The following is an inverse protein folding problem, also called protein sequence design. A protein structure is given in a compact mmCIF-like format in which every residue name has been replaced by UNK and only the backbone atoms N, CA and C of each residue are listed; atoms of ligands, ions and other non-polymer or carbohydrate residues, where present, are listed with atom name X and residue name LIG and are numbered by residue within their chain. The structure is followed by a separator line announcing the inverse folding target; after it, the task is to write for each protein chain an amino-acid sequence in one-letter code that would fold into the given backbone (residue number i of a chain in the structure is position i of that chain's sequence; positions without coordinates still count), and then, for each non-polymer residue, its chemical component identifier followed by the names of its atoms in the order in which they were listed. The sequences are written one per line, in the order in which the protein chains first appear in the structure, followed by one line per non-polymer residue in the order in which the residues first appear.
data_IF_574286191741
#
_entry.id   IF_574286191741
#
_cell.length_a   1.000
_cell.length_b   1.000
_cell.length_c   1.000
_cell.angle_alpha   90.00
_cell.angle_beta   90.00
_cell.angle_gamma   90.00
#
_symmetry.space_group_name_H-M   'P 1'
#
loop_
_entity.id
_entity.type
_entity.pdbx_description
1 polymer ?
#
# COMPACT_ATOMS: atom_id res chain seq x y z
N UNK A 1 -42.70 -77.44 -35.40
CA UNK A 1 -41.71 -76.81 -35.40
C UNK A 1 -41.91 -75.13 -36.15
N UNK A 2 -42.09 -74.38 -35.03
CA UNK A 2 -42.31 -72.80 -35.23
C UNK A 2 -42.41 -72.28 -33.87
N UNK A 3 -41.33 -72.04 -32.94
CA UNK A 3 -40.82 -71.37 -31.89
C UNK A 3 -40.11 -70.38 -31.28
N UNK A 4 -39.28 -71.48 -31.59
CA UNK A 4 -37.73 -71.28 -30.76
C UNK A 4 -37.00 -70.60 -31.38
N UNK A 5 -37.00 -69.63 -32.21
CA UNK A 5 -36.46 -68.54 -32.69
C UNK A 5 -36.60 -67.47 -32.59
N UNK A 6 -37.85 -66.93 -31.94
CA UNK A 6 -37.99 -65.69 -31.35
C UNK A 6 -37.85 -64.95 -30.01
N UNK A 7 -37.42 -65.78 -29.19
CA UNK A 7 -36.60 -66.15 -27.97
C UNK A 7 -35.54 -65.85 -27.78
N UNK A 8 -34.66 -66.66 -28.85
CA UNK A 8 -32.55 -65.81 -28.28
C UNK A 8 -32.62 -64.46 -28.92
N UNK A 9 -33.17 -64.02 -30.08
CA UNK A 9 -32.86 -62.39 -30.72
C UNK A 9 -33.46 -61.58 -29.45
N UNK A 10 -34.13 -61.79 -28.25
CA UNK A 10 -34.55 -61.03 -27.40
C UNK A 10 -33.62 -61.03 -26.53
N UNK A 11 -32.78 -62.06 -25.87
CA UNK A 11 -31.56 -61.63 -25.09
C UNK A 11 -30.71 -61.06 -25.66
N UNK A 12 -29.76 -61.10 -26.82
CA UNK A 12 -28.87 -60.74 -27.53
C UNK A 12 -29.12 -58.87 -27.44
N UNK A 13 -30.28 -58.09 -27.71
CA UNK A 13 -30.45 -57.19 -27.95
C UNK A 13 -30.59 -56.17 -26.48
N UNK A 14 -30.84 -57.03 -25.69
CA UNK A 14 -31.02 -56.48 -23.75
C UNK A 14 -29.70 -56.42 -22.90
N UNK A 15 -28.90 -57.61 -23.78
CA UNK A 15 -27.34 -57.62 -22.86
C UNK A 15 -26.67 -56.66 -23.67
N UNK A 16 -26.90 -56.22 -25.15
CA UNK A 16 -26.23 -55.38 -25.64
C UNK A 16 -26.16 -53.72 -25.27
N UNK A 17 -27.57 -53.60 -24.76
CA UNK A 17 -27.96 -52.29 -24.61
C UNK A 17 -27.72 -52.24 -23.08
N UNK A 18 -27.51 -52.86 -22.24
CA UNK A 18 -26.69 -52.65 -20.82
C UNK A 18 -25.66 -52.34 -20.71
N UNK A 19 -24.91 -53.02 -22.05
CA UNK A 19 -23.10 -52.85 -22.30
C UNK A 19 -23.02 -51.39 -22.39
N UNK A 20 -24.03 -50.67 -23.23
CA UNK A 20 -23.47 -49.46 -23.51
C UNK A 20 -24.01 -48.46 -22.87
N UNK A 21 -24.92 -48.92 -22.10
CA UNK A 21 -25.41 -47.78 -20.62
C UNK A 21 -24.22 -47.90 -19.59
N UNK A 22 -23.90 -49.15 -19.35
CA UNK A 22 -22.58 -49.18 -18.47
C UNK A 22 -21.27 -48.49 -18.99
N UNK A 23 -21.06 -48.46 -20.73
CA UNK A 23 -19.63 -47.63 -20.87
C UNK A 23 -19.88 -46.21 -20.84
N UNK A 24 -21.39 -45.61 -21.04
CA UNK A 24 -21.68 -44.49 -21.01
C UNK A 24 -22.00 -43.80 -19.44
N UNK A 25 -22.11 -44.21 -18.39
CA UNK A 25 -22.30 -44.12 -17.10
C UNK A 25 -20.36 -44.27 -16.50
N UNK A 26 -19.70 -44.58 -17.08
CA UNK A 26 -18.07 -45.26 -16.59
C UNK A 26 -17.27 -44.10 -17.16
N UNK A 27 -17.98 -43.22 -18.20
CA UNK A 27 -17.35 -42.04 -19.15
C UNK A 27 -18.00 -41.17 -18.54
N UNK A 28 -19.05 -40.87 -17.81
CA UNK A 28 -19.64 -39.65 -17.10
C UNK A 28 -18.98 -39.17 -16.06
N UNK A 29 -18.11 -40.72 -15.19
CA UNK A 29 -17.44 -39.86 -13.92
C UNK A 29 -15.88 -39.58 -14.17
N UNK A 30 -15.44 -39.77 -15.15
CA UNK A 30 -13.86 -39.48 -15.67
C UNK A 30 -13.85 -37.70 -15.98
N UNK A 31 -14.94 -37.07 -16.15
CA UNK A 31 -14.80 -35.85 -16.54
C UNK A 31 -14.60 -34.99 -15.40
N UNK A 32 -15.22 -35.31 -14.00
CA UNK A 32 -15.24 -34.36 -12.84
C UNK A 32 -13.65 -34.73 -11.84
N UNK A 33 -12.36 -34.66 -13.33
CA UNK A 33 -11.32 -34.31 -12.32
C UNK A 33 -11.49 -32.57 -12.31
N UNK A 34 -11.93 -31.96 -10.89
CA UNK A 34 -11.58 -30.96 -10.43
C UNK A 34 -10.10 -30.49 -11.05
N UNK A 35 -10.25 -29.72 -11.92
CA UNK A 35 -8.98 -29.10 -12.08
C UNK A 35 -8.42 -28.34 -11.24
N UNK A 36 -7.68 -28.61 -10.14
CA UNK A 36 -6.86 -28.21 -9.53
C UNK A 36 -6.38 -27.14 -9.70
N UNK A 37 -6.59 -25.84 -9.44
CA UNK A 37 -6.33 -24.65 -9.81
C UNK A 37 -4.68 -25.04 -9.39
N UNK A 38 -3.84 -24.48 -10.29
CA UNK A 38 -2.20 -24.96 -10.16
C UNK A 38 -2.07 -23.70 -9.15
N UNK A 39 -0.97 -24.43 -7.80
CA UNK A 39 -0.68 -23.00 -7.33
C UNK A 39 -0.06 -21.82 -7.87
N UNK A 40 -0.54 -20.54 -7.87
CA UNK A 40 0.69 -19.94 -8.29
C UNK A 40 1.54 -19.26 -7.75
N UNK A 41 2.87 -18.63 -7.76
CA UNK A 41 3.68 -18.05 -7.04
C UNK A 41 3.41 -16.64 -7.79
N UNK A 42 2.94 -15.71 -6.51
CA UNK A 42 3.38 -14.30 -7.01
C UNK A 42 4.73 -13.74 -6.56
N UNK A 43 5.21 -13.00 -7.71
CA UNK A 43 6.54 -11.86 -7.05
C UNK A 43 6.03 -10.62 -6.31
N UNK A 44 6.63 -10.28 -5.05
CA UNK A 44 6.26 -9.69 -4.26
C UNK A 44 7.59 -8.71 -3.87
N UNK A 45 7.47 -6.96 -3.76
CA UNK A 45 8.47 -6.10 -3.52
C UNK A 45 7.84 -5.23 -2.51
N UNK A 46 8.94 -4.46 -1.86
CA UNK A 46 8.52 -3.78 -1.00
C UNK A 46 9.18 -2.54 -1.05
N UNK A 47 9.01 -1.00 -1.02
CA UNK A 47 9.74 0.18 -0.79
C UNK A 47 10.03 0.46 0.28
N UNK A 48 10.07 -0.68 1.13
CA UNK A 48 10.64 -0.23 2.14
C UNK A 48 11.76 -1.35 2.93
N UNK A 49 12.72 -1.16 3.54
CA UNK A 49 13.45 -2.22 4.22
C UNK A 49 12.86 -3.43 5.07
N UNK A 50 13.49 -4.49 4.86
CA UNK A 50 12.70 -5.69 5.51
C UNK A 50 12.92 -5.51 7.12
N UNK A 51 11.75 -5.62 7.53
CA UNK A 51 12.05 -5.92 9.47
C UNK A 51 11.70 -4.50 10.08
N UNK A 52 11.24 -3.34 9.09
CA UNK A 52 11.03 -1.75 9.44
C UNK A 52 9.91 -1.58 9.64
N UNK A 53 9.39 -0.62 10.17
CA UNK A 53 7.72 -0.20 10.78
C UNK A 53 6.93 -0.28 9.64
N UNK A 54 7.39 0.25 7.91
CA UNK A 54 6.64 -0.03 7.32
C UNK A 54 6.50 -1.01 6.49
N UNK A 55 7.83 -2.42 6.37
CA UNK A 55 7.57 -3.40 5.98
C UNK A 55 7.00 -4.26 6.69
N UNK A 56 6.48 -4.35 7.72
CA UNK A 56 6.57 -5.60 8.99
C UNK A 56 4.63 -5.86 8.54
N UNK A 57 3.73 -5.03 8.34
CA UNK A 57 2.31 -5.16 7.72
C UNK A 57 2.47 -5.75 6.73
N UNK A 58 3.10 -5.52 5.87
CA UNK A 58 3.70 -6.35 4.49
C UNK A 58 4.04 -8.10 4.76
N UNK A 59 5.07 -7.55 5.41
CA UNK A 59 5.48 -9.26 5.43
C UNK A 59 4.57 -10.09 6.46
N UNK A 60 3.58 -9.63 7.83
CA UNK A 60 2.62 -10.57 7.79
C UNK A 60 1.51 -10.96 7.32
N UNK A 61 1.41 -10.13 5.91
CA UNK A 61 0.54 -10.19 4.46
C UNK A 61 1.05 -11.19 3.56
N UNK A 62 1.98 -11.72 3.97
CA UNK A 62 2.31 -12.24 3.04
C UNK A 62 2.69 -13.99 3.72
N UNK A 63 2.75 -13.86 5.00
CA UNK A 63 2.81 -14.80 6.01
C UNK A 63 1.62 -15.46 6.19
N UNK A 64 0.07 -14.92 6.06
CA UNK A 64 -0.62 -15.08 6.38
C UNK A 64 -0.81 -15.86 4.88
N UNK A 65 -0.78 -15.21 3.77
CA UNK A 65 -1.10 -15.67 2.57
C UNK A 65 -0.73 -16.99 2.25
N UNK A 66 0.75 -16.67 2.22
CA UNK A 66 1.35 -18.40 2.18
C UNK A 66 0.73 -19.35 3.28
N UNK A 67 0.80 -18.75 4.77
CA UNK A 67 -0.25 -20.10 5.65
C UNK A 67 -1.59 -20.55 4.94
N UNK A 68 -2.15 -19.65 4.53
CA UNK A 68 -4.11 -19.98 3.92
C UNK A 68 -3.43 -20.41 2.54
N UNK A 69 -3.15 -20.37 1.82
CA UNK A 69 -3.09 -20.12 0.18
C UNK A 69 -2.72 -21.57 0.05
N UNK A 70 -1.70 -21.79 0.56
CA UNK A 70 -0.99 -23.58 -0.14
C UNK A 70 -2.01 -24.39 -0.59
N UNK A 71 -1.44 -24.49 -1.62
CA UNK A 71 -2.13 -25.17 -2.88
C UNK A 71 -2.97 -24.59 -3.97
N UNK A 72 -2.93 -23.20 -3.36
CA UNK A 72 -3.92 -22.24 -4.22
C UNK A 72 -3.11 -21.17 -4.77
N UNK A 73 -2.13 -20.47 -3.93
CA UNK A 73 -1.13 -19.10 -4.07
C UNK A 73 -0.53 -19.33 -2.98
N UNK A 74 1.22 -19.04 -3.82
CA UNK A 74 1.58 -18.06 -2.63
C UNK A 74 2.49 -17.28 -2.83
N UNK A 75 3.42 -16.43 -2.09
CA UNK A 75 4.08 -15.43 -2.42
C UNK A 75 5.85 -15.35 -2.37
N UNK A 76 5.67 -15.08 -3.23
CA UNK A 76 7.63 -15.22 -3.15
C UNK A 76 8.05 -13.63 -2.59
N UNK A 77 8.83 -13.17 -1.80
CA UNK A 77 9.03 -11.58 -1.28
C UNK A 77 10.49 -11.61 -1.61
N UNK A 78 10.82 -11.02 -2.89
CA UNK A 78 11.94 -10.70 -3.10
C UNK A 78 13.00 -9.65 -2.83
N UNK A 79 12.05 -8.85 -1.63
CA UNK A 79 13.13 -8.49 -0.81
C UNK A 79 12.16 -6.70 -1.00
N UNK A 80 13.13 -6.08 -0.14
CA UNK A 80 13.11 -4.35 0.33
C UNK A 80 14.16 -3.69 -0.79
N UNK A 81 14.36 -2.60 -0.70
CA UNK A 81 15.64 -1.03 -1.62
C UNK A 81 16.91 -2.01 -1.72
N UNK A 82 17.23 -3.22 -1.20
CA UNK A 82 18.49 -3.57 -2.15
C UNK A 82 18.34 -4.63 -3.11
N UNK A 83 16.86 -4.96 -3.45
CA UNK A 83 16.40 -5.59 -4.67
C UNK A 83 15.88 -4.49 -5.36
N UNK A 84 14.99 -3.49 -5.11
CA UNK A 84 14.43 -2.61 -5.83
C UNK A 84 14.37 -1.12 -5.35
N UNK A 85 15.16 -0.17 -6.15
CA UNK A 85 14.85 1.26 -5.50
C UNK A 85 13.14 1.53 -5.24
N UNK A 86 13.39 2.51 -4.26
CA UNK A 86 12.05 2.54 -3.39
C UNK A 86 10.92 3.22 -5.00
N UNK A 87 11.35 4.68 -5.09
CA UNK A 87 10.70 5.18 -6.85
C UNK A 87 10.50 4.47 -7.52
N UNK A 88 11.21 3.05 -7.81
CA UNK A 88 10.85 2.26 -9.04
C UNK A 88 9.97 1.24 -8.98
N UNK A 89 9.55 1.40 -7.46
CA UNK A 89 8.56 0.17 -7.51
C UNK A 89 7.35 0.17 -8.00
N UNK A 90 6.73 1.42 -8.58
CA UNK A 90 5.51 1.82 -9.01
C UNK A 90 5.54 1.58 -10.60
N UNK A 91 6.29 1.91 -11.24
CA UNK A 91 6.84 1.31 -12.34
C UNK A 91 6.91 -0.51 -12.46
N UNK A 92 7.86 -0.74 -11.79
CA UNK A 92 7.64 -2.03 -11.99
C UNK A 92 6.40 -3.13 -11.39
N UNK A 93 5.64 -2.89 -11.07
CA UNK A 93 4.18 -3.12 -10.94
C UNK A 93 3.45 -2.69 -11.80
N UNK A 94 3.09 -1.53 -12.18
CA UNK A 94 2.71 -1.43 -13.33
C UNK A 94 3.22 -1.98 -14.06
N UNK A 95 4.36 -2.63 -14.92
CA UNK A 95 5.00 -2.79 -16.29
C UNK A 95 5.03 -4.59 -15.90
N UNK A 96 4.06 -4.91 -14.60
CA UNK A 96 4.53 -6.74 -14.51
C UNK A 96 6.08 -7.15 -13.72
N UNK A 97 6.80 -6.30 -13.84
CA UNK A 97 8.09 -7.01 -13.10
C UNK A 97 7.60 -7.69 -11.99
N UNK A 98 6.89 -6.96 -11.19
CA UNK A 98 6.30 -7.67 -10.00
C UNK A 98 4.96 -7.97 -10.01
N UNK A 99 4.56 -8.51 -9.36
CA UNK A 99 3.41 -9.12 -8.85
C UNK A 99 2.08 -8.09 -8.06
N UNK A 100 3.24 -8.38 -7.15
CA UNK A 100 2.59 -7.50 -5.80
C UNK A 100 3.96 -6.27 -5.11
N UNK A 101 3.23 -5.18 -4.96
CA UNK A 101 4.17 -4.00 -4.28
C UNK A 101 3.41 -3.62 -2.75
N UNK A 102 4.47 -3.43 -1.65
CA UNK A 102 4.48 -2.98 -0.81
C UNK A 102 4.78 -1.22 -1.25
N UNK A 103 4.05 -0.25 -1.31
CA UNK A 103 4.75 0.83 -1.31
C UNK A 103 3.60 2.13 -0.74
N UNK A 104 3.58 3.21 -1.52
CA UNK A 104 3.29 4.37 -0.77
C UNK A 104 3.56 5.25 -2.09
N UNK A 105 2.05 5.91 -1.89
CA UNK A 105 1.57 7.16 -3.03
C UNK A 105 3.16 8.20 -2.93
N UNK A 106 3.43 8.28 -1.57
CA UNK A 106 5.03 9.03 -1.55
C UNK A 106 6.04 8.88 -3.01
N UNK A 107 5.96 7.37 -3.49
CA UNK A 107 6.82 7.10 -3.97
C UNK A 107 6.34 6.86 -5.31
N UNK A 108 4.97 6.95 -5.54
CA UNK A 108 4.51 6.88 -7.01
C UNK A 108 3.96 7.45 -7.93
N UNK A 109 4.45 8.99 -7.55
CA UNK A 109 3.73 10.01 -7.57
C UNK A 109 4.16 10.63 -9.41
N UNK A 110 5.22 9.83 -9.50
CA UNK A 110 5.83 9.94 -11.55
C UNK A 110 4.80 8.98 -12.05
N UNK A 111 4.32 8.14 -11.58
CA UNK A 111 3.41 6.99 -12.76
C UNK A 111 2.15 7.75 -12.32
N UNK A 112 1.41 8.33 -10.99
CA UNK A 112 0.26 8.26 -10.59
C UNK A 112 -0.05 9.07 -9.86
N UNK A 113 0.27 10.96 -9.94
CA UNK A 113 -0.36 12.12 -9.02
C UNK A 113 -1.01 12.11 -8.33
N UNK A 114 -1.85 11.51 -8.50
CA UNK A 114 -3.34 11.35 -7.55
C UNK A 114 -2.62 10.00 -6.64
N UNK A 115 -2.14 9.35 -6.41
CA UNK A 115 -1.91 8.92 -5.41
C UNK A 115 -1.12 9.68 -3.86
N UNK A 116 -0.80 10.76 -4.38
CA UNK A 116 -0.21 12.01 -3.57
C UNK A 116 -1.51 12.14 -2.68
N UNK A 117 -2.89 11.90 -3.19
CA UNK A 117 -3.69 12.41 -1.98
C UNK A 117 -4.13 11.88 -1.31
N UNK A 118 -3.28 10.21 -0.53
CA UNK A 118 -3.41 9.56 0.36
C UNK A 118 -2.86 10.47 1.49
N UNK A 119 -1.89 11.41 2.00
CA UNK A 119 -1.52 11.81 2.25
C UNK A 119 -2.78 12.98 3.24
N UNK A 120 -3.54 13.46 2.39
CA UNK A 120 -4.56 14.63 2.99
C UNK A 120 -5.80 14.05 3.49
N UNK A 121 -6.22 12.28 3.51
CA UNK A 121 -7.03 12.24 3.61
C UNK A 121 -7.27 12.65 5.34
N UNK A 122 -8.29 13.00 5.96
CA UNK A 122 -9.02 13.02 6.67
C UNK A 122 -10.49 12.07 7.32
N UNK A 123 -10.54 11.29 6.65
CA UNK A 123 -11.29 9.87 6.74
C UNK A 123 -10.43 8.67 7.01
N UNK A 124 -11.09 7.49 7.86
CA UNK A 124 -10.50 6.72 7.99
C UNK A 124 -10.73 5.28 6.50
N UNK A 125 -10.17 4.25 6.14
CA UNK A 125 -10.19 3.76 5.08
C UNK A 125 -11.94 3.13 5.26
N UNK A 126 -12.64 3.16 6.26
CA UNK A 126 -13.82 2.47 6.53
C UNK A 126 -14.58 3.02 6.27
N UNK A 127 -14.54 4.29 6.29
CA UNK A 127 -15.29 5.72 5.62
C UNK A 127 -15.04 5.96 4.33
N UNK A 128 -14.19 5.73 3.70
CA UNK A 128 -13.43 5.70 2.18
C UNK A 128 -14.14 4.28 1.61
N UNK A 129 -14.77 3.83 2.24
CA UNK A 129 -14.88 2.38 1.48
C UNK A 129 -16.30 2.55 1.52
N UNK A 130 -17.25 3.40 1.90
CA UNK A 130 -18.33 3.47 2.27
C UNK A 130 -19.04 4.94 1.79
N UNK A 131 -18.31 5.91 1.57
CA UNK A 131 -18.36 7.06 0.47
C UNK A 131 -18.22 6.96 -0.71
N UNK A 132 -17.63 5.97 -1.11
CA UNK A 132 -17.57 5.56 -2.59
C UNK A 132 -15.78 6.34 -2.67
N UNK A 133 -14.64 7.17 -1.94
CA UNK A 133 -13.66 7.08 -2.38
C UNK A 133 -12.39 6.32 -2.49
N UNK A 134 -12.93 5.32 -2.21
CA UNK A 134 -11.77 3.98 -1.90
C UNK A 134 -12.03 3.43 -3.62
N UNK A 135 -12.97 3.60 -3.71
CA UNK A 135 -14.13 2.84 -5.25
C UNK A 135 -13.26 3.33 -5.96
N UNK A 136 -13.45 5.17 -6.15
CA UNK A 136 -13.33 5.96 -7.18
C UNK A 136 -11.42 5.64 -7.06
N UNK A 137 -10.83 5.88 -6.09
CA UNK A 137 -9.35 5.98 -6.42
C UNK A 137 -8.80 4.60 -6.83
N UNK A 138 -9.44 3.47 -6.82
CA UNK A 138 -9.38 2.27 -7.36
C UNK A 138 -9.53 2.14 -8.55
N UNK A 139 -10.25 2.70 -9.34
CA UNK A 139 -10.73 3.11 -10.71
C UNK A 139 -9.35 3.89 -10.83
N UNK A 140 -8.79 4.86 -10.54
CA UNK A 140 -7.47 5.25 -10.97
C UNK A 140 -6.26 4.96 -11.21
N UNK A 141 -6.31 3.91 -10.03
CA UNK A 141 -5.09 2.85 -10.19
C UNK A 141 -5.29 1.79 -10.94
N UNK A 142 -6.63 1.07 -11.12
CA UNK A 142 -6.97 0.32 -12.86
C UNK A 142 -5.82 0.95 -13.70
N UNK A 143 -6.88 2.44 -14.03
CA UNK A 143 -6.58 3.01 -15.46
C UNK A 143 -5.16 3.29 -15.53
N UNK A 144 -4.77 4.20 -14.59
CA UNK A 144 -3.43 4.73 -15.14
C UNK A 144 -2.15 3.95 -14.27
N UNK A 145 -2.18 3.22 -13.45
CA UNK A 145 -1.01 2.51 -12.63
C UNK A 145 -1.32 1.32 -13.18
N UNK A 146 -2.17 0.53 -13.68
CA UNK A 146 -2.57 -1.07 -14.57
C UNK A 146 -2.58 -1.63 -12.97
N UNK A 147 -3.01 -1.19 -11.65
CA UNK A 147 -2.80 -1.69 -10.53
C UNK A 147 -4.20 -1.82 -9.70
N UNK A 148 -4.43 -3.05 -8.62
CA UNK A 148 -5.53 -2.93 -7.79
C UNK A 148 -4.80 -2.51 -6.63
N UNK A 149 -5.81 -1.83 -5.99
CA UNK A 149 -5.36 -1.40 -4.54
C UNK A 149 -6.03 -2.18 -3.72
N UNK A 150 -5.37 -3.27 -3.38
CA UNK A 150 -5.96 -3.79 -2.04
C UNK A 150 -5.66 -3.97 -0.86
N UNK A 151 -5.04 -3.10 -0.62
CA UNK A 151 -5.48 -2.95 1.19
C UNK A 151 -4.28 -1.63 1.61
N UNK A 152 -4.60 -0.65 2.77
CA UNK A 152 -3.61 0.54 3.20
C UNK A 152 -3.18 -0.46 4.56
N UNK A 153 -2.10 -0.85 4.82
CA UNK A 153 -1.28 -1.17 5.57
C UNK A 153 -1.10 -0.11 6.92
N UNK A 154 -0.86 1.22 6.79
CA UNK A 154 -0.14 2.22 7.32
C UNK A 154 -1.24 3.35 7.33
N UNK A 155 -2.13 3.54 9.07
CA UNK A 155 -2.85 4.47 8.74
C UNK A 155 -2.68 5.36 10.21
N UNK A 156 -3.55 6.03 10.44
CA UNK A 156 -3.41 7.32 11.57
C UNK A 156 -1.81 7.55 11.91
N UNK A 157 -0.95 7.77 10.99
CA UNK A 157 0.15 8.05 11.67
C UNK A 157 0.88 8.80 10.43
N UNK A 158 0.46 10.43 11.68
CA UNK A 158 0.62 11.99 11.60
C UNK A 158 2.80 11.65 10.66
N UNK A 159 2.92 12.48 10.08
CA UNK A 159 3.86 12.83 9.28
C UNK A 159 4.37 14.40 9.97
N UNK A 160 5.71 14.10 10.58
CA UNK A 160 6.52 15.87 11.91
C UNK A 160 7.58 16.01 10.52
N UNK A 161 7.83 17.07 10.71
CA UNK A 161 8.87 18.00 10.41
C UNK A 161 10.11 17.44 11.57
N UNK A 162 11.31 17.11 11.16
CA UNK A 162 12.81 16.72 11.84
C UNK A 162 13.78 17.58 11.58
N UNK A 163 14.57 17.85 12.49
CA UNK A 163 15.46 19.07 12.43
C UNK A 163 16.59 18.84 13.14
N UNK A 164 17.78 19.44 13.04
CA UNK A 164 19.02 19.45 13.80
C UNK A 164 19.29 20.63 14.50
N UNK A 165 18.55 22.12 13.87
CA UNK A 165 18.25 23.35 14.34
C UNK A 165 17.29 23.82 15.14
N UNK A 166 16.39 24.30 15.71
CA UNK A 166 15.78 25.06 16.28
C UNK A 166 15.08 25.75 15.33
N UNK A 167 13.86 26.12 15.26
CA UNK A 167 12.94 27.22 14.87
C UNK A 167 12.01 27.55 15.31
N UNK A 168 11.80 28.57 15.17
CA UNK A 168 10.84 29.84 16.48
C UNK A 168 9.06 29.73 15.69
N UNK A 169 8.91 29.70 14.52
CA UNK A 169 7.98 29.44 13.53
C UNK A 169 8.30 29.06 12.35
N UNK A 170 6.96 28.42 11.84
CA UNK A 170 6.85 28.09 10.59
C UNK A 170 7.41 28.09 9.10
N UNK A 171 8.32 28.63 9.40
CA UNK A 171 9.52 29.57 8.40
C UNK A 171 10.91 28.37 8.41
N UNK A 172 11.08 28.05 7.12
CA UNK A 172 12.27 27.32 6.88
C UNK A 172 13.33 27.80 5.92
N UNK A 173 13.38 29.15 6.07
CA UNK A 173 13.94 29.89 5.08
C UNK A 173 15.68 29.50 5.41
N UNK A 174 16.52 29.60 4.21
CA UNK A 174 17.99 28.60 4.66
C UNK A 174 18.06 27.73 5.26
N UNK A 175 17.29 26.93 5.41
CA UNK A 175 17.26 25.22 5.44
C UNK A 175 17.26 24.27 4.67
N UNK A 176 18.19 23.86 4.62
CA UNK A 176 18.04 22.19 3.14
C UNK A 176 17.16 21.02 3.96
N UNK A 177 16.25 20.67 3.52
CA UNK A 177 14.76 19.71 3.74
C UNK A 177 15.64 18.74 2.81
N UNK A 178 15.54 17.35 3.90
CA UNK A 178 15.36 16.16 3.30
C UNK A 178 13.81 15.76 2.85
N UNK A 179 13.20 15.76 1.51
CA UNK A 179 11.71 15.22 1.26
C UNK A 179 11.85 13.86 0.31
N UNK A 180 10.68 13.55 0.57
CA UNK A 180 9.52 12.65 -0.86
C UNK A 180 9.00 13.90 -1.50
N UNK A 181 8.51 13.05 -2.68
CA UNK A 181 7.84 14.38 -3.41
C UNK A 181 6.22 14.79 -2.39
N UNK A 182 6.00 14.19 -1.95
CA UNK A 182 4.85 14.49 -1.45
C UNK A 182 4.35 15.59 -0.57
N UNK A 183 5.49 16.37 0.07
CA UNK A 183 5.58 17.20 0.95
C UNK A 183 6.68 18.31 0.48
N UNK A 184 6.77 18.31 -1.08
CA UNK A 184 8.26 19.36 -1.75
C UNK A 184 7.42 20.84 -1.73
N UNK A 185 6.09 21.20 -2.32
CA UNK A 185 5.55 22.29 -2.70
C UNK A 185 5.07 22.64 -0.83
N UNK A 186 5.14 22.04 0.29
CA UNK A 186 4.77 22.27 1.05
C UNK A 186 5.77 22.80 2.21
N UNK A 187 6.91 22.30 2.20
CA UNK A 187 8.35 22.87 2.31
C UNK A 187 8.64 23.48 1.48
N UNK A 188 8.37 24.03 0.18
CA UNK A 188 8.88 25.04 -0.18
C UNK A 188 8.31 26.10 -0.50
N UNK A 189 6.98 25.92 0.00
CA UNK A 189 5.83 27.50 0.50
C UNK A 189 6.40 27.82 1.64
N UNK A 190 7.07 26.99 3.02
CA UNK A 190 7.68 27.75 4.11
C UNK A 190 9.17 28.19 3.65
N UNK A 191 9.68 28.17 2.60
CA UNK A 191 10.81 29.07 2.20
C UNK A 191 12.18 27.82 2.10
N UNK A 192 11.55 26.44 2.44
CA UNK A 192 12.91 25.84 2.53
C UNK A 192 13.76 25.31 0.92
N UNK A 193 14.76 25.06 1.22
CA UNK A 193 15.38 24.81 -0.31
C UNK A 193 15.37 22.90 0.30
N UNK A 194 14.48 22.42 -0.55
CA UNK A 194 14.29 20.75 -0.86
C UNK A 194 15.25 19.97 -1.35
N UNK A 195 15.53 18.88 -0.75
CA UNK A 195 16.47 17.88 -1.60
C UNK A 195 15.91 16.36 -1.27
N UNK A 196 15.65 16.10 -2.54
CA UNK A 196 15.12 14.61 -2.63
C UNK A 196 16.11 13.19 -2.32
N UNK A 197 15.48 12.39 -1.71
CA UNK A 197 16.47 11.66 -1.23
C UNK A 197 15.65 9.97 -0.91
N UNK A 198 16.03 8.95 -1.08
CA UNK A 198 15.31 7.39 -0.51
C UNK A 198 15.87 7.48 0.57
N UNK A 199 14.66 6.75 1.47
CA UNK A 199 15.03 6.65 2.43
C UNK A 199 16.41 6.10 3.83
N UNK A 200 17.06 5.06 2.36
CA UNK A 200 18.47 4.68 2.63
C UNK A 200 19.38 6.12 3.27
N UNK A 201 19.18 6.74 2.14
CA UNK A 201 20.33 7.80 2.48
C UNK A 201 20.33 9.26 3.39
N UNK A 202 19.19 9.48 3.88
CA UNK A 202 19.08 10.13 5.21
C UNK A 202 19.74 10.55 6.28
N UNK A 203 20.36 8.94 6.68
CA UNK A 203 21.26 9.32 7.72
C UNK A 203 22.82 9.93 7.30
N UNK A 204 23.35 9.47 6.19
CA UNK A 204 23.99 10.33 5.77
C UNK A 204 24.34 11.36 5.41
N UNK A 205 22.94 11.94 4.27
CA UNK A 205 22.95 13.10 4.37
C UNK A 205 22.90 14.35 5.57
N UNK A 206 22.55 13.81 6.64
CA UNK A 206 22.30 14.49 7.88
C UNK A 206 23.58 14.21 8.59
N UNK A 207 24.28 13.51 8.20
CA UNK A 207 25.37 13.48 9.13
C UNK A 207 26.52 13.96 8.40
N UNK A 208 26.56 14.35 7.09
CA UNK A 208 27.28 15.10 6.53
C UNK A 208 27.40 16.87 6.23
N UNK A 209 25.94 17.06 6.59
CA UNK A 209 25.29 18.08 6.57
C UNK A 209 24.91 18.51 5.50
N UNK A 210 24.52 17.36 4.53
CA UNK A 210 23.87 17.82 2.86
C UNK A 210 22.59 18.77 3.18
N UNK A 211 21.90 18.04 4.43
CA UNK A 211 20.13 18.62 4.88
C UNK A 211 20.25 18.91 6.44
N UNK A 212 19.28 20.03 7.15
CA UNK A 212 19.53 20.59 8.36
C UNK A 212 18.33 19.72 9.11
N UNK A 213 17.34 18.98 7.89
CA UNK A 213 16.26 18.14 8.71
C UNK A 213 15.36 17.26 7.76
N UNK A 214 14.48 16.93 7.67
CA UNK A 214 13.50 15.84 7.04
C UNK A 214 12.07 16.09 7.09
N UNK A 215 11.05 15.32 6.47
CA UNK A 215 9.84 14.80 6.60
C UNK A 215 9.86 13.22 6.81
N UNK A 216 9.02 13.42 7.79
CA UNK A 216 8.97 11.62 7.91
C UNK A 216 7.55 11.64 9.31
N UNK A 217 7.17 10.52 9.16
CA UNK A 217 5.95 10.49 9.76
C UNK A 217 6.34 10.18 11.75
N UNK A 218 5.85 10.05 12.37
CA UNK A 218 5.64 9.55 14.07
C UNK A 218 6.63 8.53 14.21
N UNK A 219 6.65 7.11 13.28
CA UNK A 219 6.89 5.93 13.70
C UNK A 219 8.43 5.88 12.73
N UNK A 220 9.20 4.95 12.74
CA UNK A 220 10.10 4.87 12.01
C UNK A 220 11.52 4.97 11.97
N UNK A 221 11.73 6.46 12.75
CA UNK A 221 13.07 7.08 12.57
C UNK A 221 13.73 6.07 13.35
N UNK A 222 13.77 5.35 13.91
CA UNK A 222 14.63 4.48 14.82
C UNK A 222 15.17 3.37 13.57
N UNK A 223 14.33 3.41 12.79
CA UNK A 223 14.39 1.82 11.74
C UNK A 223 16.34 1.83 11.16
N UNK A 224 16.84 3.32 10.94
CA UNK A 224 17.37 3.33 9.97
C UNK A 224 18.77 4.64 10.45
N UNK A 225 18.57 4.56 12.29
CA UNK A 225 19.66 5.46 12.82
C UNK A 225 18.95 7.00 13.08
N UNK A 226 18.30 7.26 12.39
CA UNK A 226 17.82 9.02 11.84
C UNK A 226 17.44 9.86 13.26
N UNK A 227 17.24 9.05 14.35
CA UNK A 227 17.25 9.46 15.65
C UNK A 227 18.75 10.18 16.41
N UNK A 228 19.78 9.25 15.94
CA UNK A 228 21.05 9.95 16.74
C UNK A 228 21.58 11.52 15.85
N UNK A 229 20.94 11.25 14.65
CA UNK A 229 21.03 12.97 14.18
C UNK A 229 20.21 13.71 14.17
N UNK A 230 19.26 13.57 14.90
CA UNK A 230 17.53 14.19 15.01
C UNK A 230 17.96 15.07 16.18
N UNK A 231 17.38 16.43 16.14
CA UNK A 231 17.70 17.08 17.81
C UNK A 231 16.04 17.88 17.74
N UNK A 232 15.12 17.89 16.84
CA UNK A 232 14.18 18.27 17.38
C UNK A 232 13.17 17.73 16.27
N UNK A 233 11.59 17.79 16.82
CA UNK A 233 10.69 17.46 16.03
C UNK A 233 9.69 18.37 16.41
N UNK A 234 9.32 19.15 15.14
CA UNK A 234 8.01 20.24 15.12
C UNK A 234 6.55 19.46 15.39
N UNK A 235 5.85 20.06 16.35
CA UNK A 235 3.92 19.94 16.65
C UNK A 235 3.46 21.28 16.15
N UNK A 236 2.42 21.03 15.45
CA UNK A 236 1.86 19.84 14.96
C UNK A 236 2.14 19.25 14.08
N UNK A 237 1.57 17.59 13.68
CA UNK A 237 2.07 16.83 12.20
C UNK A 237 1.18 17.60 11.28
N UNK A 238 1.28 17.62 10.09
CA UNK A 238 1.24 17.79 8.48
C UNK A 238 0.11 17.26 7.90
N UNK A 239 0.61 15.89 7.84
CA UNK A 239 0.08 14.78 6.74
C UNK A 239 -0.61 13.85 7.46
N UNK A 240 -0.89 12.61 6.62
CA UNK A 240 -1.14 11.07 7.21
C UNK A 240 0.28 10.03 6.15
N UNK A 241 0.73 9.40 6.82
CA UNK A 241 1.38 8.61 5.96
C UNK A 241 -0.07 7.14 5.77
N UNK A 242 0.57 6.86 4.44
CA UNK A 242 -0.07 5.71 3.66
C UNK A 242 1.22 4.54 3.41
N UNK A 243 1.23 3.29 3.59
CA UNK A 243 1.50 2.25 3.13
C UNK A 243 0.46 1.30 2.28
N UNK A 244 0.71 1.28 0.98
CA UNK A 244 -0.59 -0.16 0.50
C UNK A 244 0.15 -0.79 -0.17
N UNK A 245 -0.89 -2.29 0.04
CA UNK A 245 -0.61 -3.36 -0.90
C UNK A 245 -1.19 -3.31 -2.31
N UNK A 246 -0.12 -3.13 -3.51
CA UNK A 246 -0.86 -2.61 -5.12
C UNK A 246 -0.82 -4.20 -5.68
N UNK A 247 -1.50 -4.60 -5.92
CA UNK A 247 -1.33 -5.96 -7.13
C UNK A 247 -1.49 -5.43 -8.70
N UNK A 248 -0.44 -5.99 -9.50
CA UNK A 248 -0.88 -5.56 -10.67
C UNK A 248 -1.76 -6.21 -11.66
N UNK A 249 -2.72 -5.51 -11.85
CA UNK A 249 -4.06 -5.83 -12.30
C UNK A 249 -4.14 -6.87 -13.68
N UNK A 250 -3.52 -6.76 -14.75
CA UNK A 250 -2.93 -8.07 -15.55
C UNK A 250 -2.96 -9.33 -15.13
N UNK A 251 -2.12 -9.35 -13.70
CA UNK A 251 -1.81 -10.23 -12.46
C UNK A 251 -3.30 -11.12 -12.02
N UNK A 252 -3.60 -9.94 -11.45
CA UNK A 252 -5.40 -9.89 -10.65
C UNK A 252 -6.24 -10.74 -11.63
N UNK A 253 -6.23 -10.21 -12.88
CA UNK A 253 -7.22 -10.85 -14.00
C UNK A 253 -7.10 -11.76 -13.97
N UNK A 254 -6.17 -12.89 -14.25
CA UNK A 254 -5.94 -13.88 -14.95
C UNK A 254 -6.11 -15.33 -13.02
N UNK A 255 -6.07 -14.56 -11.98
CA UNK A 255 -6.31 -15.23 -10.92
C UNK A 255 -8.01 -15.31 -10.42
N UNK A 256 -8.07 -16.86 -9.93
CA UNK A 256 -9.22 -17.91 -10.12
C UNK A 256 -10.15 -17.13 -8.53
N UNK A 257 -11.29 -17.25 -8.41
CA UNK A 257 -12.15 -16.63 -7.43
C UNK A 257 -11.40 -17.25 -5.66
N UNK A 258 -10.71 -18.44 -5.59
CA UNK A 258 -10.03 -18.99 -4.78
C UNK A 258 -9.15 -17.72 -4.20
N UNK A 259 -8.07 -17.90 -5.39
CA UNK A 259 -6.79 -17.75 -5.12
C UNK A 259 -6.57 -15.42 -4.96
N UNK A 260 -8.10 -15.15 -5.09
CA UNK A 260 -8.40 -13.98 -5.03
C UNK A 260 -9.00 -13.81 -3.51
N UNK A 261 -9.61 -14.58 -3.37
CA UNK A 261 -10.47 -14.53 -1.69
C UNK A 261 -9.29 -14.88 -0.48
N UNK A 262 -8.52 -15.65 -0.75
CA UNK A 262 -7.11 -15.98 0.14
C UNK A 262 -6.29 -14.30 0.06
N UNK A 263 -6.23 -13.65 -0.82
CA UNK A 263 -5.47 -12.40 -0.78
C UNK A 263 -6.34 -11.33 -0.24
N UNK A 264 -7.79 -11.11 -0.61
CA UNK A 264 -8.60 -10.13 0.39
C UNK A 264 -8.75 -10.45 1.64
N UNK A 265 -9.09 -11.60 2.04
CA UNK A 265 -8.63 -12.20 3.59
C UNK A 265 -7.95 -11.50 4.39
N UNK A 266 -6.24 -12.04 3.60
CA UNK A 266 -5.22 -11.83 4.21
C UNK A 266 -5.08 -9.79 4.46
N UNK A 267 -5.67 -9.45 3.27
CA UNK A 267 -5.32 -7.82 2.91
C UNK A 267 -6.85 -7.40 3.93
N UNK A 268 -7.55 -7.67 4.37
CA UNK A 268 -8.89 -7.16 5.00
C UNK A 268 -8.60 -6.86 6.02
N UNK A 269 -7.98 -8.12 6.69
CA UNK A 269 -7.04 -8.45 8.17
C UNK A 269 -6.15 -7.20 8.51
N UNK A 270 -5.09 -7.31 7.19
CA UNK A 270 -4.41 -6.19 7.53
C UNK A 270 -4.33 -4.87 7.79
N UNK A 271 -5.50 -4.61 7.02
CA UNK A 271 -5.98 -3.09 6.83
C UNK A 271 -6.91 -2.95 8.18
N UNK A 272 -7.93 -3.89 8.42
CA UNK A 272 -8.44 -3.60 9.89
C UNK A 272 -7.50 -3.35 11.22
N UNK A 273 -6.44 -4.00 11.31
CA UNK A 273 -5.29 -4.09 12.25
C UNK A 273 -4.53 -2.54 12.07
N UNK A 274 -4.54 -1.90 11.26
CA UNK A 274 -3.51 -1.04 11.30
C UNK A 274 -4.03 0.19 11.97
N UNK A 275 -4.59 1.19 11.95
CA UNK A 275 -5.02 2.24 12.92
C UNK A 275 -4.64 1.54 13.91
N UNK A 276 -5.16 0.72 14.65
CA UNK A 276 -4.96 0.55 16.34
C UNK A 276 -3.23 0.04 16.31
N UNK A 277 -2.89 -0.94 15.80
CA UNK A 277 -1.87 -1.54 15.28
C UNK A 277 -0.88 -0.11 15.55
N UNK A 278 -0.68 1.25 14.16
CA UNK A 278 -0.13 2.79 14.42
C UNK A 278 -0.17 3.56 15.39
N UNK A 279 -1.67 3.34 16.43
CA UNK A 279 -1.55 4.21 17.64
C UNK A 279 -1.05 3.95 18.53
N UNK A 280 -0.70 2.90 18.43
CA UNK A 280 -0.16 2.23 19.83
C UNK A 280 1.32 2.67 19.75
N UNK A 281 2.22 2.60 18.27
CA UNK A 281 3.24 2.47 17.66
C UNK A 281 3.58 4.44 18.00
N UNK A 282 2.76 5.15 17.47
CA UNK A 282 2.40 6.56 17.84
C UNK A 282 2.90 6.78 18.83
N UNK A 283 2.33 6.67 20.07
CA UNK A 283 2.28 6.51 21.29
C UNK A 283 3.61 6.04 21.85
N UNK A 284 4.03 4.75 21.44
CA UNK A 284 5.23 4.14 22.08
C UNK A 284 6.63 5.17 21.67
N UNK A 285 6.59 5.73 20.32
CA UNK A 285 8.00 6.08 19.41
C UNK A 285 7.75 7.57 19.96
N UNK A 286 6.59 8.16 20.11
CA UNK A 286 6.59 9.37 20.85
C UNK A 286 7.26 9.72 22.10
N UNK A 287 7.07 8.87 22.88
CA UNK A 287 7.80 8.52 24.22
C UNK A 287 9.72 7.91 23.94
N UNK A 288 9.79 7.08 23.17
CA UNK A 288 11.76 6.94 22.42
C UNK A 288 12.18 7.96 21.94
N UNK A 289 11.49 9.05 21.28
CA UNK A 289 11.81 9.99 21.00
C UNK A 289 12.36 11.12 22.04
N UNK A 290 11.40 11.68 22.93
CA UNK A 290 11.76 12.22 24.09
C UNK A 290 12.57 11.50 25.04
N UNK A 291 12.89 10.21 25.09
CA UNK A 291 13.52 9.55 26.16
C UNK A 291 15.14 9.66 25.17
N UNK A 292 14.78 9.55 24.10
CA UNK A 292 16.42 9.89 23.01
C UNK A 292 16.77 10.81 23.11
N UNK A 293 15.79 12.38 23.77
CA UNK A 293 16.31 13.61 23.74
C UNK A 293 15.97 14.83 23.06
N UNK A 294 15.12 14.19 22.04
CA UNK A 294 14.39 14.99 20.70
C UNK A 294 13.45 15.72 21.23
N UNK A 295 13.86 17.12 21.41
CA UNK A 295 12.82 17.97 21.93
C UNK A 295 11.54 18.52 20.96
N UNK A 296 10.61 18.58 21.34
CA UNK A 296 9.51 19.01 20.89
C UNK A 296 9.53 20.41 20.51
N UNK A 297 8.96 20.94 19.24
CA UNK A 297 8.96 22.17 19.14
C UNK A 297 7.67 22.23 18.67
N UNK A 298 6.99 23.09 19.94
CA UNK A 298 5.29 23.59 19.50
C UNK A 298 5.18 25.08 19.26
N UNK A 299 4.61 25.15 18.05
CA UNK A 299 4.10 26.28 17.88
C UNK A 299 2.82 26.72 18.62
N UNK A 300 3.02 28.02 18.50
CA UNK A 300 1.23 28.60 19.15
C UNK A 300 0.29 28.31 18.33
N UNK A 301 -0.91 28.47 18.91
CA UNK A 301 -2.61 28.26 18.69
C UNK A 301 -2.38 29.05 16.89
N UNK A 302 -2.01 30.27 16.92
CA UNK A 302 -2.01 30.67 15.60
C UNK A 302 -1.35 29.85 14.07
N UNK A 303 -0.04 30.24 14.79
CA UNK A 303 1.41 29.82 13.82
C UNK A 303 1.08 27.52 13.59
N UNK A 304 0.21 27.21 14.53
CA UNK A 304 0.17 25.94 14.36
C UNK A 304 -1.18 25.77 13.52
N UNK A 305 -1.83 26.31 13.44
CA UNK A 305 -3.55 26.27 12.27
C UNK A 305 -2.96 26.85 11.34
N UNK A 306 -1.83 27.98 11.17
CA UNK A 306 -1.26 28.70 9.84
C UNK A 306 -0.53 27.29 9.10
N UNK A 307 0.20 26.79 10.00
CA UNK A 307 1.17 25.40 9.19
C UNK A 307 0.49 24.25 8.50
N UNK A 308 -1.07 23.48 9.55
CA UNK A 308 -1.33 23.06 8.94
C UNK A 308 -2.20 23.15 7.47
N UNK A 309 -3.46 24.17 7.58
CA UNK A 309 -3.94 24.98 6.69
C UNK A 309 -2.71 25.34 5.73
N UNK A 310 -1.69 25.38 5.26
CA UNK A 310 -0.45 25.51 4.62
C UNK A 310 -0.70 24.58 3.75
N UNK A 311 -0.12 23.09 4.81
CA UNK A 311 0.00 22.04 4.08
C UNK A 311 -1.49 21.64 3.16
N UNK A 312 -2.21 21.33 3.98
CA UNK A 312 -3.35 20.86 3.01
C UNK A 312 -3.62 21.66 1.89
N UNK A 313 -3.54 22.76 2.11
CA UNK A 313 -3.89 23.82 1.04
C UNK A 313 -2.74 23.60 -0.03
N UNK A 314 -1.83 23.85 -0.22
CA UNK A 314 -0.54 23.52 -1.06
C UNK A 314 -0.36 21.80 -1.60
N UNK A 315 -0.77 20.92 -0.59
CA UNK A 315 -1.19 19.49 -1.41
C UNK A 315 -2.12 19.10 -2.24
N UNK A 316 -3.51 19.92 -1.96
CA UNK A 316 -4.68 19.58 -2.74
C UNK A 316 -4.72 20.56 -4.02
N UNK A 317 -3.92 22.09 -4.13
CA UNK A 317 -3.51 22.67 -4.86
C UNK A 317 -2.65 21.86 -6.33
N UNK A 318 -1.57 21.30 -5.24
CA UNK A 318 -0.48 20.76 -6.07
C UNK A 318 -1.22 19.18 -7.07
N UNK A 319 -2.06 18.47 -5.84
CA UNK A 319 -2.72 17.32 -6.93
C UNK A 319 -4.24 17.82 -8.04
N UNK A 320 -4.61 18.74 -7.65
CA UNK A 320 -5.52 19.62 -8.61
C UNK A 320 -5.34 19.84 -10.03
N UNK A 321 -3.93 20.58 -9.54
CA UNK A 321 -2.96 20.95 -10.88
C UNK A 321 -2.14 19.98 -11.91
N UNK A 322 -2.22 19.19 -11.50
CA UNK A 322 -1.45 17.87 -12.26
C UNK A 322 -2.33 16.61 -12.21
N UNK A 323 -3.54 16.53 -11.95
CA UNK A 323 -4.69 15.71 -12.23
C UNK A 323 -6.03 16.79 -11.75
N UNK A 324 -6.38 17.65 -12.90
CA UNK A 324 -7.38 18.69 -13.62
C UNK A 324 -8.45 17.79 -13.11
N UNK A 325 -8.71 16.26 -14.07
CA UNK A 325 -9.92 15.72 -14.03
C UNK A 325 -10.54 15.21 -12.52
N UNK A 326 -9.22 14.14 -11.70
CA UNK A 326 -9.69 13.57 -10.72
C UNK A 326 -9.24 14.59 -9.37
N UNK A 327 -8.53 15.51 -9.18
CA UNK A 327 -7.77 16.00 -8.29
C UNK A 327 -9.07 16.61 -6.95
N UNK A 328 -10.28 18.02 -7.77
CA UNK A 328 -11.41 18.05 -7.23
C UNK A 328 -12.47 16.93 -6.45
N UNK A 329 -12.67 16.02 -7.22
CA UNK A 329 -13.32 14.96 -6.86
C UNK A 329 -12.71 14.57 -5.29
N UNK A 330 -11.37 13.57 -5.99
CA UNK A 330 -10.86 13.08 -4.44
C UNK A 330 -11.23 13.50 -3.26
N UNK A 331 -10.58 15.38 -3.99
CA UNK A 331 -10.85 15.73 -2.39
C UNK A 331 -12.20 16.13 -1.57
N UNK A 332 -13.39 16.10 -2.48
CA UNK A 332 -15.11 15.79 -2.19
C UNK A 332 -14.89 14.68 -1.04
N UNK A 333 -14.07 13.90 -1.28
CA UNK A 333 -14.39 12.48 -0.69
C UNK A 333 -13.42 12.25 0.09
N UNK A 334 -12.52 12.94 0.45
CA UNK A 334 -10.99 12.78 1.27
C UNK A 334 -10.87 13.63 2.64
N UNK A 335 -11.68 14.59 2.18
CA UNK A 335 -12.08 15.80 3.12
C UNK A 335 -13.39 15.72 4.00
N UNK A 336 -13.47 16.35 5.49
CA UNK A 336 -14.44 16.23 5.91
C UNK A 336 -15.13 18.00 5.55
N UNK A 337 -16.27 17.74 5.08
CA UNK A 337 -16.81 19.14 5.16
C UNK A 337 -17.29 20.10 6.48
N UNK A 338 -16.38 21.09 5.72
CA UNK A 338 -16.57 22.26 6.93
C UNK A 338 -17.36 22.77 7.30
#
# INVERSE_FOLDING_TARGET
MTNDRAFELGRGRIVTMCKKLALGLAAATLICSSALAQEVTLRAVSAFAEKTTYSRGFEKFIDRVNADGKGVIQINYIGGPKAMPPFEVGNALKTGVVDIANTTGAFTTNVMPESDAWKLTERPMSELRKNGGYDYMATIYAQKMNAIFLARLVDNNPFHLYLNKPITAPDLTGLKIRITPVYRDFFQALGATVVQTPPGEVYTSLERGVVDGYGWPITGIFDLGWHEKTKYRVDPGFYTAEVSVLVNKTTWDKLSAAQKAVLNKAAQLGESEATAEFSAENAKDTKRQADAGIQTIKFDAAAAESFRTKAYQTGWEGIIKQSPEHGAKIREFFSKAK
#
